data_IF_054235865377
#
_entry.id   IF_054235865377
#
_cell.length_a   1.000
_cell.length_b   1.000
_cell.length_c   1.000
_cell.angle_alpha   90.00
_cell.angle_beta   90.00
_cell.angle_gamma   90.00
#
_symmetry.space_group_name_H-M   'P 1'
#
loop_
_entity.id
_entity.type
_entity.pdbx_description
1 polymer ?
2 polymer ?
3 polymer ?
4 polymer ?
5 polymer ?
6 non-polymer ?
7 water ?
#
loop_
_entity_poly.entity_id
_entity_poly.type
_entity_poly.pdbx_seq_one_letter_code
_entity_poly.pdbx_strand_id
1 'polyribonucleotide' '(GTP)GCCGUGUGCCUUGCGCCGGGAAACCACGCAAGGGAUGGUGUCAAAUUCGGCGAAACCUAAGCGCCCGCCCGGGCGUAUGGCAACGCCGAGCCAAGCUUCGCAGCCAUUGCACUCCGGCUGCGAUGAAGGUGUAGAGACUAGACGGCACCCACCUAAGGCAAACGCUAUGGUGAAGGCAUAGUCCAGGGAGUGGCG(A23)' ?
2 'polyribonucleotide' 'AAGCCACACAAACCAG' ?
3 'polyribonucleotide' 'ACGGCC' ?
4 'polyribonucleotide' 'CAU' ?
#
# COMPACT_ATOMS: atom_id res chain seq x y z
N UNK E 1 0.18 -14.58 -1.87
CA UNK E 1 -0.79 -14.86 -0.82
C UNK E 1 -0.55 -14.01 0.43
N UNK E 2 0.27 -14.51 1.36
CA UNK E 2 0.61 -13.79 2.58
C UNK E 2 2.09 -13.89 2.96
N UNK E 3 2.59 -12.86 3.64
CA UNK E 3 3.94 -12.87 4.21
C UNK E 3 3.91 -12.49 5.70
N UNK E 4 5.07 -12.14 6.26
CA UNK E 4 5.21 -11.88 7.70
C UNK E 4 5.01 -10.41 8.06
N UNK E 5 4.38 -10.13 9.22
CA UNK E 5 3.89 -8.80 9.65
C UNK E 5 4.82 -7.60 9.40
N UNK E 6 4.23 -6.48 9.00
CA UNK E 6 4.95 -5.22 8.77
C UNK E 6 4.01 -4.01 8.76
N UNK E 7 4.54 -2.85 9.18
CA UNK E 7 3.79 -1.59 9.18
C UNK E 7 3.33 -1.14 7.79
N UNK E 8 4.19 -1.37 6.79
CA UNK E 8 3.92 -1.00 5.42
C UNK E 8 3.42 -2.19 4.61
N UNK E 9 2.50 -1.93 3.68
CA UNK E 9 1.92 -2.96 2.84
C UNK E 9 2.30 -2.79 1.36
N UNK E 10 2.70 -3.90 0.75
CA UNK E 10 3.05 -3.92 -0.67
C UNK E 10 1.84 -4.22 -1.54
N UNK E 11 1.41 -3.23 -2.30
CA UNK E 11 0.29 -3.39 -3.22
C UNK E 11 0.80 -3.38 -4.65
N UNK E 12 0.37 -4.36 -5.44
CA UNK E 12 0.72 -4.44 -6.87
C UNK E 12 -0.52 -4.68 -7.75
N UNK E 13 -0.27 -5.10 -8.99
CA UNK E 13 -1.33 -5.36 -9.98
C UNK E 13 -2.31 -4.19 -10.15
N UNK E 14 -1.82 -2.99 -9.88
CA UNK E 14 -2.60 -1.77 -10.02
C UNK E 14 -2.67 -1.35 -11.48
N UNK E 15 -3.50 -0.35 -11.77
CA UNK E 15 -3.57 0.21 -13.11
C UNK E 15 -2.38 1.13 -13.37
N UNK E 16 -1.58 0.78 -14.37
CA UNK E 16 -0.31 1.46 -14.65
C UNK E 16 -0.46 2.84 -15.30
N UNK E 17 -1.67 3.14 -15.78
CA UNK E 17 -1.93 4.36 -16.55
C UNK E 17 -2.21 5.61 -15.71
N UNK E 18 -2.79 5.43 -14.53
CA UNK E 18 -3.10 6.55 -13.63
C UNK E 18 -1.81 7.20 -13.09
N UNK E 19 -1.82 8.53 -13.01
CA UNK E 19 -0.63 9.32 -12.68
C UNK E 19 -0.25 9.24 -11.20
N UNK E 20 1.03 9.46 -10.91
CA UNK E 20 1.61 9.34 -9.56
C UNK E 20 0.88 10.18 -8.52
N UNK E 21 0.67 11.45 -8.85
CA UNK E 21 0.04 12.41 -7.93
C UNK E 21 -1.47 12.14 -7.77
N UNK E 22 -2.06 11.49 -8.76
CA UNK E 22 -3.48 11.14 -8.74
C UNK E 22 -3.75 9.84 -7.97
N UNK E 23 -2.83 8.89 -8.08
CA UNK E 23 -2.96 7.60 -7.42
C UNK E 23 -2.79 7.71 -5.90
N UNK E 24 -1.95 8.64 -5.46
CA UNK E 24 -1.72 8.90 -4.03
C UNK E 24 -2.99 9.34 -3.30
N UNK E 25 -3.82 10.13 -3.97
CA UNK E 25 -5.08 10.62 -3.40
C UNK E 25 -6.18 9.57 -3.45
N UNK E 26 -6.05 8.64 -4.41
CA UNK E 26 -6.95 7.49 -4.51
C UNK E 26 -6.66 6.47 -3.41
N UNK E 27 -5.48 6.58 -2.80
CA UNK E 27 -5.05 5.64 -1.76
C UNK E 27 -5.22 6.20 -0.35
N UNK E 28 -4.54 7.32 -0.07
CA UNK E 28 -4.54 7.94 1.26
C UNK E 28 -5.94 8.02 1.87
N UNK E 29 -6.94 8.24 1.03
CA UNK E 29 -8.33 8.32 1.48
C UNK E 29 -8.97 6.94 1.68
N UNK E 30 -8.69 6.02 0.76
CA UNK E 30 -9.35 4.71 0.72
C UNK E 30 -8.90 3.76 1.83
N UNK E 31 -7.66 3.94 2.30
CA UNK E 31 -7.08 3.07 3.31
C UNK E 31 -7.05 3.64 4.74
N UNK E 32 -7.42 4.92 4.87
CA UNK E 32 -7.47 5.58 6.18
C UNK E 32 -8.73 5.22 6.97
N UNK E 33 -9.64 4.46 6.34
CA UNK E 33 -10.84 3.96 7.00
C UNK E 33 -10.54 2.74 7.90
N UNK E 34 -9.25 2.51 8.14
CA UNK E 34 -8.78 1.49 9.08
C UNK E 34 -8.08 2.16 10.26
N UNK E 35 -7.21 3.11 9.94
CA UNK E 35 -6.50 3.91 10.95
C UNK E 35 -5.75 5.07 10.32
N UNK E 36 -4.79 5.61 11.07
CA UNK E 36 -3.96 6.70 10.58
C UNK E 36 -2.95 6.19 9.54
N UNK E 37 -2.71 6.99 8.51
CA UNK E 37 -1.73 6.67 7.45
C UNK E 37 -0.57 7.65 7.48
N UNK E 38 0.65 7.11 7.29
CA UNK E 38 1.85 7.93 7.09
C UNK E 38 2.04 8.23 5.60
N UNK E 39 3.20 7.86 5.05
CA UNK E 39 3.55 8.21 3.66
C UNK E 39 3.16 7.12 2.65
N UNK E 40 3.04 7.52 1.38
CA UNK E 40 2.73 6.60 0.28
C UNK E 40 3.71 6.77 -0.88
N UNK E 41 4.46 5.71 -1.16
CA UNK E 41 5.47 5.71 -2.22
C UNK E 41 4.94 5.08 -3.51
N UNK E 42 4.97 5.86 -4.59
CA UNK E 42 4.59 5.37 -5.92
C UNK E 42 5.62 5.83 -6.94
N UNK E 43 6.09 4.90 -7.77
CA UNK E 43 7.00 5.22 -8.85
C UNK E 43 6.48 4.69 -10.18
N UNK E 44 6.79 5.42 -11.25
CA UNK E 44 6.28 5.13 -12.58
C UNK E 44 7.28 4.32 -13.41
N UNK E 45 8.44 4.07 -12.82
CA UNK E 45 9.53 3.37 -13.50
C UNK E 45 9.17 1.96 -13.95
N UNK E 46 9.86 1.47 -14.98
CA UNK E 46 9.63 0.12 -15.53
C UNK E 46 9.62 -0.95 -14.44
N UNK E 47 10.44 -0.76 -13.41
CA UNK E 47 10.52 -1.70 -12.30
C UNK E 47 9.38 -1.49 -11.30
N UNK E 48 9.06 -0.23 -11.01
CA UNK E 48 8.14 0.11 -9.92
C UNK E 48 6.71 0.50 -10.34
N UNK E 49 6.39 0.38 -11.63
CA UNK E 49 5.06 0.73 -12.12
C UNK E 49 4.03 -0.34 -11.73
N UNK E 50 2.81 0.11 -11.42
CA UNK E 50 1.75 -0.79 -10.97
C UNK E 50 1.98 -1.30 -9.57
N UNK E 51 2.74 -0.54 -8.78
CA UNK E 51 3.09 -0.93 -7.41
C UNK E 51 3.05 0.30 -6.51
N UNK E 52 2.61 0.09 -5.27
CA UNK E 52 2.53 1.17 -4.29
C UNK E 52 2.75 0.64 -2.88
N UNK E 53 3.43 1.45 -2.07
CA UNK E 53 3.64 1.16 -0.66
C UNK E 53 2.81 2.12 0.18
N UNK E 54 2.03 1.57 1.11
CA UNK E 54 1.24 2.40 2.02
C UNK E 54 1.73 2.17 3.45
N UNK E 55 2.22 3.23 4.08
CA UNK E 55 2.75 3.16 5.45
C UNK E 55 1.69 3.59 6.47
N UNK E 56 1.41 2.72 7.44
CA UNK E 56 0.47 3.02 8.52
C UNK E 56 1.21 3.38 9.82
N UNK E 57 0.45 3.82 10.83
CA UNK E 57 1.01 4.15 12.15
C UNK E 57 1.16 2.90 13.04
N UNK E 58 0.18 2.00 12.95
CA UNK E 58 0.23 0.73 13.70
C UNK E 58 -0.21 -0.46 12.85
N UNK E 59 0.16 -1.66 13.31
CA UNK E 59 -0.15 -2.91 12.61
C UNK E 59 -1.65 -3.12 12.46
N UNK E 60 -2.41 -2.67 13.45
CA UNK E 60 -3.87 -2.75 13.46
C UNK E 60 -4.50 -2.12 12.21
N UNK E 61 -3.96 -0.98 11.80
CA UNK E 61 -4.43 -0.27 10.59
C UNK E 61 -4.03 -1.02 9.31
N UNK E 62 -2.97 -1.81 9.39
CA UNK E 62 -2.43 -2.54 8.24
C UNK E 62 -3.03 -3.94 8.10
N UNK E 63 -3.23 -4.61 9.24
CA UNK E 63 -3.74 -5.99 9.27
C UNK E 63 -5.19 -6.04 8.78
N UNK E 64 -6.01 -5.11 9.24
CA UNK E 64 -7.41 -4.99 8.81
C UNK E 64 -7.49 -4.59 7.34
N UNK E 65 -6.55 -3.76 6.90
CA UNK E 65 -6.42 -3.36 5.50
C UNK E 65 -6.05 -4.53 4.59
N UNK E 66 -5.28 -5.48 5.13
CA UNK E 66 -4.84 -6.65 4.36
C UNK E 66 -5.99 -7.57 3.98
N UNK E 67 -6.94 -7.75 4.90
CA UNK E 67 -8.05 -8.70 4.69
C UNK E 67 -9.26 -8.05 4.03
N UNK E 68 -9.66 -6.89 4.54
CA UNK E 68 -10.87 -6.21 4.07
C UNK E 68 -10.70 -5.59 2.69
N UNK E 69 -9.46 -5.40 2.26
CA UNK E 69 -9.17 -4.78 0.96
C UNK E 69 -8.53 -5.72 -0.06
N UNK E 70 -8.25 -6.96 0.35
CA UNK E 70 -7.64 -7.94 -0.55
C UNK E 70 -8.56 -8.32 -1.70
N UNK E 71 -8.11 -8.06 -2.92
CA UNK E 71 -8.86 -8.40 -4.14
C UNK E 71 -9.82 -7.33 -4.62
N UNK E 72 -10.06 -6.33 -3.78
CA UNK E 72 -10.98 -5.22 -4.09
C UNK E 72 -10.64 -4.57 -5.44
N UNK E 73 -11.59 -4.63 -6.40
CA UNK E 73 -11.39 -4.11 -7.76
C UNK E 73 -11.06 -2.61 -7.79
N UNK E 74 -9.82 -2.31 -8.16
CA UNK E 74 -9.34 -0.94 -8.24
C UNK E 74 -9.03 -0.60 -9.69
N UNK E 75 -9.83 0.31 -10.25
CA UNK E 75 -9.76 0.70 -11.66
C UNK E 75 -9.79 -0.51 -12.59
N UNK E 76 -10.78 -1.38 -12.37
CA UNK E 76 -11.00 -2.61 -13.14
C UNK E 76 -9.87 -3.63 -13.02
N UNK E 77 -9.09 -3.54 -11.94
CA UNK E 77 -8.01 -4.48 -11.67
C UNK E 77 -8.06 -5.00 -10.23
N UNK E 78 -7.89 -6.33 -10.05
CA UNK E 78 -7.93 -6.94 -8.72
C UNK E 78 -6.67 -6.64 -7.91
N UNK E 79 -6.81 -5.70 -6.98
CA UNK E 79 -5.73 -5.21 -6.12
C UNK E 79 -5.15 -6.33 -5.22
N UNK E 80 -3.91 -6.71 -5.48
CA UNK E 80 -3.21 -7.72 -4.68
C UNK E 80 -2.30 -7.09 -3.64
N UNK E 81 -2.41 -7.57 -2.39
CA UNK E 81 -1.64 -7.01 -1.29
C UNK E 81 -0.81 -8.07 -0.57
N UNK E 82 0.39 -7.69 -0.16
CA UNK E 82 1.26 -8.50 0.69
C UNK E 82 1.86 -7.62 1.78
N UNK E 83 2.39 -8.26 2.83
CA UNK E 83 3.18 -7.53 3.82
C UNK E 83 4.56 -7.21 3.23
N UNK E 84 5.09 -6.04 3.58
CA UNK E 84 6.39 -5.59 3.06
C UNK E 84 7.50 -6.57 3.43
N UNK E 85 8.28 -6.95 2.43
CA UNK E 85 9.37 -7.92 2.62
C UNK E 85 10.58 -7.32 3.34
N UNK E 86 10.56 -6.01 3.55
CA UNK E 86 11.60 -5.31 4.31
C UNK E 86 11.00 -4.08 5.00
N UNK E 87 11.53 -3.73 6.17
CA UNK E 87 11.11 -2.53 6.90
C UNK E 87 11.39 -1.27 6.09
N UNK E 88 10.46 -0.32 6.15
CA UNK E 88 10.59 0.95 5.42
C UNK E 88 11.51 1.93 6.15
N UNK E 89 12.20 2.76 5.38
CA UNK E 89 13.14 3.76 5.90
C UNK E 89 12.49 4.74 6.88
N UNK E 90 11.21 5.01 6.69
CA UNK E 90 10.45 5.93 7.53
C UNK E 90 10.31 5.41 8.96
N UNK E 91 10.08 4.10 9.09
CA UNK E 91 9.88 3.46 10.39
C UNK E 91 11.22 3.15 11.07
N UNK E 92 12.20 2.70 10.28
CA UNK E 92 13.52 2.34 10.78
C UNK E 92 14.32 3.54 11.34
N UNK E 93 13.79 4.74 11.14
CA UNK E 93 14.35 5.97 11.70
C UNK E 93 13.65 6.36 13.02
N UNK E 94 12.95 5.39 13.60
CA UNK E 94 12.25 5.58 14.87
C UNK E 94 12.61 4.43 15.81
N UNK E 95 12.56 3.21 15.29
CA UNK E 95 12.86 2.00 16.05
C UNK E 95 14.33 1.93 16.44
#
# INVERSE_FOLDING_TARGET
PETRPNHTIYINNLNEKIKKDELKKSLHAIFSRFGQILDILVSRSLKMRGQAFVIFKEVSSATNALRSMQGFPFYDKPMRIQYAKTDSDIIAKMK
#
